data_IF_512524544186
#
_entry.id   IF_512524544186
#
_cell.length_a   1.000
_cell.length_b   1.000
_cell.length_c   1.000
_cell.angle_alpha   90.00
_cell.angle_beta   90.00
_cell.angle_gamma   90.00
#
_symmetry.space_group_name_H-M   'P 1'
#
loop_
_entity.id
_entity.type
_entity.pdbx_description
1 polymer ?
#
# COMPACT_ATOMS: atom_id res chain seq x y z
N UNK A 1 25.85 -10.93 14.67
CA UNK A 1 25.17 -10.13 13.47
C UNK A 1 24.60 -9.07 14.06
N UNK A 2 25.29 -7.81 13.73
CA UNK A 2 24.25 -6.71 14.10
C UNK A 2 23.34 -6.02 13.28
N UNK A 3 22.86 -5.38 14.16
CA UNK A 3 21.50 -4.52 13.37
C UNK A 3 22.21 -3.23 12.83
N UNK A 4 22.90 -2.51 13.02
CA UNK A 4 23.95 -1.37 12.40
C UNK A 4 24.55 -1.79 11.04
N UNK A 5 25.41 -3.44 11.03
CA UNK A 5 25.86 -3.81 9.90
C UNK A 5 24.58 -3.33 8.83
N UNK A 6 25.27 -3.20 7.63
CA UNK A 6 25.02 -2.94 5.85
C UNK A 6 24.16 -4.39 5.34
N UNK A 7 23.09 -4.43 4.62
CA UNK A 7 23.10 -5.91 4.00
C UNK A 7 22.18 -5.04 2.64
N UNK A 8 22.67 -6.50 1.28
CA UNK A 8 22.60 -6.76 0.00
C UNK A 8 21.82 -7.13 -0.18
N UNK A 9 20.34 -7.07 -0.59
CA UNK A 9 19.06 -7.63 -1.05
C UNK A 9 19.42 -8.41 -2.48
N UNK A 10 18.82 -9.48 -2.80
CA UNK A 10 19.23 -10.31 -3.68
C UNK A 10 19.00 -9.88 -5.36
N UNK A 11 18.99 -8.52 -5.38
CA UNK A 11 18.40 -7.69 -6.43
C UNK A 11 20.06 -6.80 -6.57
N UNK A 12 20.84 -7.21 -5.46
CA UNK A 12 21.97 -6.37 -5.70
C UNK A 12 21.32 -4.47 -4.77
N UNK A 13 20.65 -4.37 -4.35
CA UNK A 13 19.97 -3.03 -3.30
C UNK A 13 20.42 -3.26 -1.92
N UNK A 14 21.80 -2.11 -1.73
CA UNK A 14 22.36 -2.02 -0.41
C UNK A 14 21.42 -0.90 0.59
N UNK A 15 21.35 -1.85 1.86
CA UNK A 15 21.08 -1.36 2.87
C UNK A 15 21.99 -0.66 3.41
N UNK A 16 21.82 0.16 3.76
CA UNK A 16 22.99 0.84 5.58
C UNK A 16 22.74 0.35 6.72
N UNK A 17 22.11 -0.53 7.22
CA UNK A 17 21.75 -0.98 8.27
C UNK A 17 20.77 -2.28 7.86
N UNK A 18 20.12 -2.46 9.10
CA UNK A 18 19.01 -3.97 9.26
C UNK A 18 17.60 -2.90 9.75
N UNK A 19 17.49 -2.11 10.05
CA UNK A 19 16.73 -1.32 10.40
C UNK A 19 15.45 -0.94 9.49
N UNK A 20 14.17 -1.31 9.66
CA UNK A 20 13.27 -1.26 8.29
C UNK A 20 11.89 -0.91 9.32
N UNK A 21 10.98 0.99 8.91
CA UNK A 21 9.99 0.69 9.35
C UNK A 21 8.83 0.39 8.14
N UNK A 22 8.00 -0.62 9.51
CA UNK A 22 7.56 -1.46 8.78
C UNK A 22 6.15 -0.43 8.51
N UNK A 23 5.44 -1.11 7.27
CA UNK A 23 4.15 -0.96 6.81
C UNK A 23 3.06 -0.01 7.95
N UNK A 24 2.85 0.71 8.13
CA UNK A 24 1.77 1.41 9.43
C UNK A 24 0.75 2.50 8.56
N UNK A 25 -0.31 2.69 8.44
CA UNK A 25 -1.35 3.25 7.61
C UNK A 25 -1.60 4.84 8.47
N UNK A 26 -1.14 5.85 7.70
CA UNK A 26 -0.62 6.89 8.48
C UNK A 26 -1.60 7.92 8.22
N UNK A 27 -2.71 7.72 7.41
CA UNK A 27 -4.19 8.25 6.97
C UNK A 27 -3.86 9.69 6.57
N UNK A 28 -2.86 10.28 5.91
CA UNK A 28 -2.06 11.18 5.41
C UNK A 28 -2.26 12.09 4.36
N UNK A 29 -3.17 10.84 3.89
CA UNK A 29 -3.54 11.54 2.09
C UNK A 29 -4.74 12.67 1.72
N UNK A 30 -4.38 13.51 0.91
CA UNK A 30 -5.47 13.95 0.43
C UNK A 30 -6.93 13.42 0.83
N UNK A 31 -7.94 14.20 0.13
CA UNK A 31 -8.99 13.81 -0.59
C UNK A 31 -9.38 13.13 -1.60
N UNK A 32 -8.36 13.31 -2.63
CA UNK A 32 -7.97 12.98 -4.34
C UNK A 32 -7.22 12.27 -3.87
N UNK A 33 -6.22 11.39 -2.56
CA UNK A 33 -5.97 9.97 -2.58
C UNK A 33 -4.31 10.89 -3.10
N UNK A 34 -3.59 12.02 -2.90
CA UNK A 34 -2.47 12.25 -3.11
C UNK A 34 -1.59 12.33 -1.88
N UNK A 35 -0.48 12.02 -2.23
CA UNK A 35 0.43 12.05 -1.05
C UNK A 35 0.61 14.06 -0.33
N UNK A 36 0.46 14.16 0.98
CA UNK A 36 0.80 15.72 1.37
C UNK A 36 2.21 15.90 2.15
N UNK A 37 2.38 17.32 1.78
CA UNK A 37 3.53 17.90 2.43
C UNK A 37 3.67 17.07 3.60
N UNK A 38 2.77 16.91 4.72
CA UNK A 38 2.99 16.57 6.03
C UNK A 38 3.12 14.66 5.80
N UNK A 39 3.04 14.49 4.80
CA UNK A 39 3.41 12.95 4.78
C UNK A 39 4.70 12.70 4.83
N UNK A 40 5.17 14.00 3.24
CA UNK A 40 6.77 13.95 2.88
C UNK A 40 7.56 14.01 4.12
N UNK A 41 7.14 15.13 4.95
CA UNK A 41 7.91 14.99 6.38
C UNK A 41 7.88 14.43 7.24
N UNK A 42 6.85 13.43 7.70
CA UNK A 42 7.15 12.21 8.26
C UNK A 42 8.06 11.43 8.08
N UNK A 43 8.17 11.00 6.58
CA UNK A 43 8.93 9.63 6.20
C UNK A 43 10.79 10.32 5.80
N UNK A 44 10.60 11.68 5.60
CA UNK A 44 12.21 12.55 5.87
C UNK A 44 12.34 12.40 7.02
N UNK A 45 11.40 12.71 8.11
CA UNK A 45 11.86 12.31 9.68
C UNK A 45 12.53 11.09 10.15
N UNK A 46 11.95 10.10 9.71
CA UNK A 46 12.40 8.83 9.38
C UNK A 46 13.55 8.46 8.69
N UNK A 47 13.77 8.87 7.85
CA UNK A 47 15.22 8.80 6.77
C UNK A 47 16.23 9.49 7.44
N UNK A 48 15.74 10.51 7.90
CA UNK A 48 16.94 11.90 8.69
C UNK A 48 17.45 10.83 10.49
N UNK A 49 16.68 9.84 10.72
CA UNK A 49 16.41 9.15 12.05
C UNK A 49 17.37 7.46 11.27
N UNK A 50 18.26 7.57 10.64
CA UNK A 50 19.31 6.82 10.17
C UNK A 50 18.39 5.27 9.72
N UNK A 51 17.23 5.34 9.48
CA UNK A 51 16.29 3.99 9.04
C UNK A 51 16.87 3.32 8.10
N UNK A 52 17.23 2.09 7.74
CA UNK A 52 18.03 1.83 5.98
C UNK A 52 17.07 1.60 5.27
N UNK A 53 15.72 1.21 5.37
CA UNK A 53 14.50 0.26 4.37
C UNK A 53 13.34 1.16 5.33
N UNK A 54 12.58 1.83 4.44
CA UNK A 54 11.18 2.25 4.95
C UNK A 54 9.97 1.74 4.29
N UNK A 55 8.98 1.46 4.38
CA UNK A 55 7.86 0.93 3.72
C UNK A 55 6.80 2.12 4.24
N UNK A 56 6.07 2.43 3.20
CA UNK A 56 4.89 3.52 3.38
C UNK A 56 4.13 2.49 4.07
N UNK A 57 2.78 3.13 4.19
CA UNK A 57 1.21 3.14 5.27
C UNK A 57 0.83 2.04 3.60
N UNK A 58 -0.24 2.24 3.73
CA UNK A 58 -1.23 1.30 2.99
C UNK A 58 -1.72 1.98 1.68
N UNK A 59 -1.51 1.60 0.40
CA UNK A 59 -1.44 2.32 -0.60
C UNK A 59 -2.36 1.78 -1.33
N UNK A 60 -3.60 2.56 -1.88
CA UNK A 60 -4.56 1.30 -2.74
C UNK A 60 -4.10 1.62 -3.82
N UNK A 61 -4.16 0.35 -5.00
CA UNK A 61 -4.43 0.95 -6.30
C UNK A 61 -5.05 1.06 -7.29
N UNK A 62 -6.85 1.49 -6.58
CA UNK A 62 -7.67 1.58 -7.07
C UNK A 62 -8.56 2.98 -6.20
N UNK A 63 -8.68 3.90 -6.91
CA UNK A 63 -9.37 5.17 -6.31
C UNK A 63 -10.49 4.29 -5.72
N UNK A 64 -11.82 4.15 -6.31
CA UNK A 64 -12.67 3.37 -5.82
C UNK A 64 -12.88 2.41 -4.81
N UNK A 65 -11.59 1.78 -4.18
CA UNK A 65 -11.24 0.70 -3.61
C UNK A 65 -10.14 0.78 -2.33
N UNK A 66 -11.44 1.96 -1.48
CA UNK A 66 -9.87 2.62 -0.33
C UNK A 66 -10.74 1.88 0.90
N UNK A 67 -9.33 1.86 1.98
CA UNK A 67 -9.28 1.09 3.13
C UNK A 67 -9.85 2.33 3.98
N UNK A 68 -9.50 3.57 3.56
CA UNK A 68 -9.30 4.49 4.54
C UNK A 68 -9.31 6.00 4.19
N UNK A 69 -9.78 7.12 4.96
CA UNK A 69 -10.36 8.40 4.23
C UNK A 69 -8.66 9.17 3.67
N UNK A 70 -7.92 8.59 4.21
CA UNK A 70 -6.31 9.20 4.05
C UNK A 70 -5.62 8.34 3.32
N UNK A 71 -6.39 7.37 2.85
CA UNK A 71 -5.11 6.41 1.82
C UNK A 71 -4.74 7.08 0.70
N UNK A 72 -3.49 7.17 0.38
CA UNK A 72 -2.73 7.60 -0.91
C UNK A 72 -3.26 6.58 -1.83
N UNK A 73 -3.61 7.29 -3.03
CA UNK A 73 -3.99 5.64 -3.80
C UNK A 73 -3.11 6.35 -5.54
N UNK A 74 -2.36 4.87 -5.70
CA UNK A 74 -1.69 4.75 -7.00
C UNK A 74 -2.35 4.57 -8.23
N UNK A 75 -2.99 5.17 -9.09
CA UNK A 75 -3.29 4.27 -10.05
C UNK A 75 -3.27 5.61 -11.27
N UNK A 76 -3.85 5.12 -12.40
CA UNK A 76 -3.74 6.26 -13.79
C UNK A 76 -4.01 7.58 -13.45
N UNK A 77 -4.62 8.41 -12.40
CA UNK A 77 -4.91 9.65 -12.46
C UNK A 77 -4.16 10.59 -11.16
N UNK A 78 -2.93 9.32 -10.89
CA UNK A 78 -2.29 9.82 -9.78
C UNK A 78 -1.18 10.96 -10.17
N UNK A 79 -0.91 11.81 -9.70
CA UNK A 79 0.02 13.47 -9.90
C UNK A 79 1.15 12.63 -9.75
N UNK A 80 2.05 12.42 -10.68
CA UNK A 80 3.54 11.64 -10.73
C UNK A 80 4.19 12.57 -9.83
N UNK A 81 3.99 13.90 -10.55
CA UNK A 81 4.99 15.10 -9.61
C UNK A 81 5.08 15.01 -8.35
N UNK A 82 3.94 15.14 -7.71
CA UNK A 82 3.08 14.51 -6.33
C UNK A 82 3.91 12.98 -5.83
N UNK A 83 4.06 12.46 -6.22
CA UNK A 83 4.46 10.82 -6.32
C UNK A 83 5.83 11.23 -6.28
N UNK A 84 6.78 11.73 -6.89
CA UNK A 84 7.99 11.69 -7.34
C UNK A 84 8.42 12.54 -6.00
N UNK A 85 8.05 13.96 -5.54
CA UNK A 85 7.87 14.70 -4.18
C UNK A 85 8.07 13.63 -3.16
N UNK A 86 7.32 12.93 -2.91
CA UNK A 86 6.86 11.49 -1.60
C UNK A 86 7.89 10.57 -2.11
N UNK A 87 8.60 9.97 -3.15
CA UNK A 87 9.69 9.07 -3.14
C UNK A 87 11.22 9.81 -2.38
N UNK A 88 11.62 11.24 -3.03
CA UNK A 88 12.44 11.96 -3.00
C UNK A 88 12.63 12.75 -1.63
N UNK A 89 11.30 12.36 -0.94
CA UNK A 89 11.64 13.15 0.62
C UNK A 89 12.60 12.10 1.51
N UNK A 90 13.03 10.80 0.94
CA UNK A 90 13.99 10.31 2.16
C UNK A 90 15.37 10.18 1.19
N UNK A 91 15.71 10.85 -0.23
CA UNK A 91 16.59 10.87 -0.83
C UNK A 91 18.18 11.79 0.22
N UNK A 92 18.82 11.45 -0.56
CA UNK A 92 20.29 11.63 0.73
C UNK A 92 20.45 11.48 2.08
N UNK A 93 19.59 10.91 2.36
CA UNK A 93 19.57 9.93 3.71
C UNK A 93 19.90 8.83 3.81
N UNK A 94 20.28 7.98 2.60
CA UNK A 94 20.60 6.61 2.45
C UNK A 94 19.71 5.60 2.57
N UNK A 95 18.66 6.30 2.44
CA UNK A 95 17.43 5.33 3.14
C UNK A 95 16.49 5.12 2.05
N UNK A 96 16.42 3.63 1.44
CA UNK A 96 15.21 2.66 0.53
C UNK A 96 14.07 3.14 1.02
N UNK A 97 12.96 3.37 -0.07
CA UNK A 97 11.63 3.73 0.15
C UNK A 97 10.63 2.96 -0.43
N UNK A 98 10.25 1.88 -0.40
CA UNK A 98 9.17 0.76 -0.80
C UNK A 98 7.36 1.67 -0.61
N UNK A 99 6.53 1.60 -1.24
CA UNK A 99 5.29 1.60 -1.45
C UNK A 99 5.17 -0.05 -1.27
N UNK A 100 3.80 -0.02 -0.29
CA UNK A 100 3.02 -1.12 0.15
C UNK A 100 1.78 -0.74 -0.50
N UNK A 101 1.75 -1.80 -1.77
CA UNK A 101 0.54 -1.37 -2.59
C UNK A 101 -0.56 -2.27 -1.98
N UNK A 102 -1.86 -2.13 -2.07
CA UNK A 102 -2.92 -2.82 -1.64
C UNK A 102 -4.38 -3.01 -2.19
N UNK A 103 -5.24 -3.75 -2.12
CA UNK A 103 -7.13 -3.22 -2.46
C UNK A 103 -7.79 -4.12 -1.21
N UNK A 104 -8.63 -3.43 -0.81
CA UNK A 104 -9.05 -3.67 0.40
C UNK A 104 -10.02 -4.78 0.58
N UNK A 105 -10.38 -5.23 -0.78
CA UNK A 105 -11.55 -6.39 -0.78
C UNK A 105 -12.64 -6.21 0.07
N UNK A 106 -12.77 -7.00 0.92
CA UNK A 106 -14.24 -7.00 1.62
C UNK A 106 -13.56 -5.91 2.89
N UNK A 107 -12.94 -5.21 3.24
CA UNK A 107 -12.59 -5.15 4.27
C UNK A 107 -12.46 -3.30 3.84
N UNK A 108 -13.35 -2.78 3.04
CA UNK A 108 -13.68 -1.62 2.22
C UNK A 108 -14.75 -1.03 3.55
N UNK A 109 -14.27 0.62 4.14
CA UNK A 109 -15.77 0.95 4.83
C UNK A 109 -16.73 1.40 3.91
N UNK A 110 -18.20 1.29 4.45
CA UNK A 110 -19.14 1.47 3.45
C UNK A 110 -19.11 2.99 2.95
N UNK A 111 -19.02 3.65 4.10
CA UNK A 111 -18.55 5.63 2.99
C UNK A 111 -18.00 5.47 2.38
N UNK A 112 -17.09 4.52 2.01
CA UNK A 112 -15.38 4.72 1.18
C UNK A 112 -16.01 3.76 -0.22
N UNK A 113 -16.39 2.71 -0.16
CA UNK A 113 -17.02 1.51 -1.06
C UNK A 113 -18.07 1.38 -0.78
N UNK A 114 -18.66 1.33 -1.61
CA UNK A 114 -20.39 0.86 -1.51
C UNK A 114 -20.44 -0.36 -1.86
N UNK A 115 -19.87 -1.03 -2.69
CA UNK A 115 -19.51 -2.04 -3.22
C UNK A 115 -18.32 -3.05 -3.36
N UNK A 116 -18.27 -3.47 -2.05
CA UNK A 116 -17.03 -4.14 -1.77
C UNK A 116 -17.18 -5.62 -2.62
N UNK A 117 -15.69 -5.76 -2.84
CA UNK A 117 -15.17 -7.05 -3.80
C UNK A 117 -14.49 -8.07 -3.27
N UNK A 118 -14.33 -9.27 -3.19
CA UNK A 118 -14.08 -10.56 -2.55
C UNK A 118 -13.89 -11.69 -3.10
N UNK A 119 -13.29 -12.76 -3.21
CA UNK A 119 -13.12 -13.95 -3.21
C UNK A 119 -14.19 -14.64 -3.37
N UNK A 120 -15.03 -14.56 -2.37
CA UNK A 120 -16.31 -15.23 -2.57
C UNK A 120 -17.32 -14.06 -1.54
N UNK A 121 -18.85 -14.20 -1.86
CA UNK A 121 -19.63 -13.26 -1.54
C UNK A 121 -20.27 -13.49 0.34
N UNK A 122 -18.82 -13.40 1.19
CA UNK A 122 -18.95 -13.72 2.53
C UNK A 122 -18.89 -12.81 3.18
N UNK A 123 -19.69 -11.95 3.83
CA UNK A 123 -19.76 -11.01 4.45
C UNK A 123 -18.47 -10.75 6.05
N UNK A 124 -17.87 -9.95 6.77
CA UNK A 124 -17.14 -10.02 7.40
C UNK A 124 -17.80 -10.45 8.92
N UNK A 125 -17.09 -11.19 9.45
CA UNK A 125 -17.59 -11.44 10.97
C UNK A 125 -17.44 -11.14 12.22
N UNK A 126 -18.05 -10.38 13.19
CA UNK A 126 -16.86 -9.81 14.33
C UNK A 126 -17.15 -8.76 15.05
N UNK A 127 -16.40 -7.94 15.33
CA UNK A 127 -17.01 -6.57 16.30
C UNK A 127 -17.04 -5.83 15.40
N UNK A 128 -17.38 -4.50 15.28
CA UNK A 128 -17.74 -3.22 14.28
C UNK A 128 -18.03 -3.52 12.80
N UNK A 129 -18.79 -4.85 12.28
CA UNK A 129 -18.75 -5.07 11.11
C UNK A 129 -19.91 -4.62 10.15
N UNK A 130 -20.62 -3.60 11.20
CA UNK A 130 -21.48 -2.93 10.90
C UNK A 130 -20.87 -1.94 9.78
N UNK A 131 -19.40 -1.73 10.04
CA UNK A 131 -19.28 -0.16 9.04
C UNK A 131 -18.90 -0.89 7.27
N UNK A 132 -18.92 -2.14 7.28
CA UNK A 132 -18.57 -2.94 5.73
C UNK A 132 -20.02 -3.29 5.29
N UNK A 133 -20.06 -2.99 3.76
CA UNK A 133 -20.89 -3.70 2.90
C UNK A 133 -20.88 -4.98 2.76
N UNK A 134 -21.71 -6.49 2.67
CA UNK A 134 -21.42 -7.25 2.26
C UNK A 134 -20.57 -7.08 0.63
N UNK A 135 -19.47 -8.10 0.73
CA UNK A 135 -19.12 -8.08 -0.96
C UNK A 135 -19.76 -8.81 -1.66
N UNK A 136 -19.34 -8.58 -3.61
CA UNK A 136 -20.14 -9.57 -3.95
C UNK A 136 -18.41 -10.41 -4.31
N UNK A 137 -18.94 -11.60 -4.43
CA UNK A 137 -17.83 -12.29 -5.62
C UNK A 137 -17.02 -11.87 -7.04
N UNK A 138 -15.91 -11.50 -6.90
CA UNK A 138 -14.75 -10.67 -8.16
C UNK A 138 -15.16 -12.18 -9.41
N UNK A 139 -15.60 -11.69 -10.12
CA UNK A 139 -15.10 -12.51 -11.44
C UNK A 139 -14.40 -12.45 -12.06
N UNK A 140 -13.98 -13.41 -12.90
CA UNK A 140 -12.73 -13.74 -13.77
C UNK A 140 -11.60 -12.55 -14.13
N UNK A 141 -12.40 -11.95 -15.04
CA UNK A 141 -12.41 -10.77 -15.64
C UNK A 141 -11.87 -9.12 -14.69
N UNK A 142 -12.81 -9.39 -13.65
CA UNK A 142 -12.14 -8.17 -12.85
C UNK A 142 -11.11 -8.92 -11.67
N UNK A 143 -10.34 -10.33 -11.85
CA UNK A 143 -9.61 -10.50 -11.32
C UNK A 143 -8.25 -9.78 -11.95
N UNK A 144 -8.44 -10.26 -13.27
CA UNK A 144 -7.88 -10.02 -14.33
C UNK A 144 -7.62 -8.38 -14.30
N UNK A 145 -8.52 -7.14 -14.58
CA UNK A 145 -8.11 -6.36 -14.32
C UNK A 145 -7.09 -5.65 -12.96
N UNK A 146 -7.87 -6.35 -11.50
CA UNK A 146 -7.08 -6.04 -10.13
C UNK A 146 -5.74 -5.89 -10.47
N UNK A 147 -4.86 -7.53 -11.38
CA UNK A 147 -3.79 -7.87 -11.58
C UNK A 147 -2.86 -6.76 -12.48
N UNK A 148 -3.61 -6.24 -13.19
CA UNK A 148 -3.21 -5.17 -13.83
C UNK A 148 -3.51 -3.57 -12.95
N UNK A 149 -4.25 -3.46 -12.50
CA UNK A 149 -3.56 -2.66 -11.44
C UNK A 149 -2.71 -2.37 -10.28
N UNK A 150 -2.37 -3.53 -10.04
CA UNK A 150 -1.26 -3.94 -8.94
C UNK A 150 -0.15 -3.52 -10.46
N UNK A 151 0.17 -3.79 -11.09
CA UNK A 151 1.14 -3.63 -12.25
C UNK A 151 1.38 -2.51 -12.25
N UNK A 152 0.75 -1.52 -12.98
CA UNK A 152 0.26 -0.29 -13.36
C UNK A 152 0.79 0.62 -11.79
N UNK A 153 0.66 0.55 -10.80
CA UNK A 153 0.74 0.96 -9.55
C UNK A 153 2.25 0.56 -9.68
N UNK A 154 2.84 -0.14 -9.46
CA UNK A 154 4.23 -0.57 -9.31
C UNK A 154 4.93 0.04 -10.32
N UNK A 155 4.83 0.00 -11.74
CA UNK A 155 5.42 0.83 -12.86
C UNK A 155 5.71 2.38 -12.46
N UNK A 156 3.99 3.07 -11.73
CA UNK A 156 4.45 4.58 -11.47
C UNK A 156 5.15 4.66 -10.07
N UNK A 157 4.95 3.49 -9.10
CA UNK A 157 5.95 3.89 -8.27
C UNK A 157 7.58 4.11 -8.76
N UNK A 158 7.98 2.90 -9.96
CA UNK A 158 8.63 2.72 -10.42
C UNK A 158 9.51 3.99 -11.21
N UNK A 159 8.49 4.80 -11.85
CA UNK A 159 8.56 5.92 -12.88
C UNK A 159 8.57 7.28 -11.66
N UNK A 160 8.31 7.69 -10.18
CA UNK A 160 8.40 8.49 -9.22
C UNK A 160 9.39 8.23 -8.75
N UNK A 161 10.11 6.76 -9.06
CA UNK A 161 11.47 6.98 -8.07
C UNK A 161 11.43 5.99 -6.73
N UNK A 162 10.53 5.36 -6.02
CA UNK A 162 10.36 4.92 -5.24
C UNK A 162 11.60 3.73 -5.69
N UNK A 163 12.41 2.71 -4.29
CA UNK A 163 12.81 2.16 -4.54
C UNK A 163 12.33 0.81 -5.08
N UNK A 164 10.99 0.58 -5.20
CA UNK A 164 10.01 -0.74 -5.37
C UNK A 164 9.31 -0.57 -4.46
N UNK A 165 8.51 -1.91 -4.78
CA UNK A 165 6.79 -1.96 -3.72
C UNK A 165 6.88 -3.09 -3.03
N UNK A 166 6.23 -3.52 -1.76
CA UNK A 166 5.59 -4.41 -1.29
C UNK A 166 4.40 -4.77 -1.69
N UNK A 167 4.29 -5.67 -2.00
CA UNK A 167 2.63 -6.58 -2.17
C UNK A 167 1.85 -6.89 -1.02
N UNK A 168 1.02 -6.50 -0.36
CA UNK A 168 0.16 -6.82 0.72
C UNK A 168 -0.63 -7.56 0.29
N UNK A 169 -0.55 -8.61 0.99
CA UNK A 169 -1.30 -10.65 1.33
C UNK A 169 -1.39 -10.82 2.76
N UNK A 170 -1.56 -9.21 3.35
CA UNK A 170 -1.86 -10.22 4.90
C UNK A 170 -2.89 -9.53 5.21
N UNK A 171 -3.29 -9.36 6.92
CA UNK A 171 -4.29 -8.64 7.39
C UNK A 171 -5.21 -8.68 6.99
N UNK A 172 -5.86 -9.73 6.09
CA UNK A 172 -7.33 -10.14 5.72
C UNK A 172 -8.21 -9.42 4.52
N UNK A 173 -7.19 -8.64 3.99
CA UNK A 173 -6.92 -7.53 2.60
C UNK A 173 -7.05 -8.29 1.10
N UNK A 174 -7.50 -7.75 0.39
CA UNK A 174 -7.96 -8.78 -0.85
C UNK A 174 -7.33 -9.72 -1.03
N UNK A 175 -5.69 -9.81 -1.49
CA UNK A 175 -4.98 -11.34 -1.42
C UNK A 175 -5.08 -11.99 -0.21
N UNK A 176 -4.87 -11.53 0.51
CA UNK A 176 -5.00 -12.35 2.04
C UNK A 176 -6.15 -13.29 1.73
N UNK A 177 -7.47 -12.41 1.53
CA UNK A 177 -8.91 -13.15 1.40
C UNK A 177 -8.90 -14.16 0.20
N UNK A 178 -8.27 -14.07 -0.87
CA UNK A 178 -7.96 -15.42 -1.48
C UNK A 178 -7.30 -16.10 -1.50
N UNK A 179 -6.06 -16.14 -0.35
CA UNK A 179 -5.22 -17.50 0.38
C UNK A 179 -5.76 -17.84 1.71
N UNK A 180 -7.24 -17.96 2.05
CA UNK A 180 -7.59 -18.16 2.94
C UNK A 180 -8.79 -18.55 3.12
N UNK A 181 -8.75 -20.38 3.21
CA UNK A 181 -10.00 -20.55 2.95
C UNK A 181 -11.08 -20.18 3.86
N UNK A 182 -11.04 -19.74 4.35
CA UNK A 182 -12.33 -19.35 5.91
C UNK A 182 -13.14 -18.16 4.66
N UNK A 183 -12.32 -17.42 3.82
CA UNK A 183 -13.26 -16.34 2.82
C UNK A 183 -13.10 -17.00 1.57
N UNK A 184 -12.60 -18.09 0.97
CA UNK A 184 -12.63 -18.10 -0.11
C UNK A 184 -12.92 -19.65 -0.56
N UNK A 185 -13.75 -19.92 -1.17
CA UNK A 185 -14.75 -20.86 -1.42
C UNK A 185 -15.01 -21.45 -3.13
#
# INVERSE_FOLDING_TARGET
MSVAQDFTLTNGLRLKNRIVKAATSETMGDRNGNPTIALFNLYRKLAEGGTGLIISGNVMVERSARGEFGNVVVDQDSNIELLTSWAKSVENHGSHFLLQLNHPGRQAPKTLNSKPVAPSAIAMTGPNTFVFNPPRALELVEIKAIVQKFAQAAELAETAGFSGVEIHAAHGYLLNQFLSPAVNR
#
